data_IF_912227220885
#
_entry.id   IF_912227220885
#
_cell.length_a   1.000
_cell.length_b   1.000
_cell.length_c   1.000
_cell.angle_alpha   90.00
_cell.angle_beta   90.00
_cell.angle_gamma   90.00
#
_symmetry.space_group_name_H-M   'P 1'
#
loop_
_entity.id
_entity.type
_entity.pdbx_description
1 polymer ?
#
# COMPACT_ATOMS: atom_id res chain seq x y z
N UNK A 1 28.40 40.41 -31.39
CA UNK A 1 27.16 39.24 -31.03
C UNK A 1 26.65 39.08 -29.65
N UNK A 2 25.53 38.69 -29.08
CA UNK A 2 25.20 38.74 -27.67
C UNK A 2 25.33 37.16 -27.66
N UNK A 3 25.64 36.01 -26.86
CA UNK A 3 25.72 34.72 -26.70
C UNK A 3 24.39 34.95 -26.00
N UNK A 4 23.34 34.15 -26.97
CA UNK A 4 21.94 33.77 -26.23
C UNK A 4 22.07 32.50 -25.03
N UNK A 5 22.11 32.97 -24.13
CA UNK A 5 22.06 32.16 -22.51
C UNK A 5 20.91 31.41 -23.00
N UNK A 6 20.49 30.71 -23.43
CA UNK A 6 19.03 30.39 -23.86
C UNK A 6 19.33 28.63 -22.90
N UNK A 7 18.97 28.84 -21.23
CA UNK A 7 18.80 28.21 -20.73
C UNK A 7 17.72 27.27 -20.75
N UNK A 8 17.49 26.26 -21.37
CA UNK A 8 16.42 25.38 -21.90
C UNK A 8 14.99 25.23 -20.64
N UNK A 9 15.83 25.43 -19.94
CA UNK A 9 15.13 24.30 -18.78
C UNK A 9 15.71 25.52 -17.08
N UNK A 10 14.51 26.06 -16.62
CA UNK A 10 15.04 26.41 -15.13
C UNK A 10 13.95 25.71 -14.22
N UNK A 11 14.25 25.51 -12.80
CA UNK A 11 13.27 25.15 -11.68
C UNK A 11 12.87 24.01 -11.44
N UNK A 12 13.97 22.95 -12.44
CA UNK A 12 13.66 21.42 -12.28
C UNK A 12 13.72 21.04 -11.57
N UNK A 13 12.75 19.84 -10.59
CA UNK A 13 13.06 19.16 -9.48
C UNK A 13 12.31 17.80 -10.21
N UNK A 14 12.99 16.25 -9.45
CA UNK A 14 12.74 15.31 -9.40
C UNK A 14 12.14 14.64 -8.04
N UNK A 15 11.23 13.99 -8.59
CA UNK A 15 10.06 13.29 -7.13
C UNK A 15 10.87 12.43 -7.15
N UNK A 16 10.86 11.60 -5.65
CA UNK A 16 11.18 10.72 -5.06
C UNK A 16 10.66 9.27 -5.67
N UNK A 17 11.62 8.30 -6.14
CA UNK A 17 11.20 7.15 -7.14
C UNK A 17 9.71 6.27 -5.73
N UNK A 18 8.88 5.79 -6.48
CA UNK A 18 7.83 4.73 -5.75
C UNK A 18 8.09 3.37 -6.15
N UNK A 19 7.37 2.27 -5.49
CA UNK A 19 6.97 1.08 -5.65
C UNK A 19 5.44 1.40 -5.62
N UNK A 20 4.64 0.96 -6.25
CA UNK A 20 2.89 0.87 -6.44
C UNK A 20 2.79 -0.41 -6.25
N UNK A 21 2.07 -1.17 -5.46
CA UNK A 21 1.02 -2.34 -5.68
C UNK A 21 -0.27 -1.90 -5.98
N UNK A 22 -1.02 -2.99 -6.42
CA UNK A 22 -2.06 -2.86 -6.65
C UNK A 22 -2.55 -4.50 -5.76
N UNK A 23 -3.41 -4.66 -5.06
CA UNK A 23 -3.81 -5.76 -4.46
C UNK A 23 -5.40 -5.83 -4.92
N UNK A 24 -6.26 -6.89 -5.44
CA UNK A 24 -7.27 -7.31 -5.36
C UNK A 24 -8.15 -8.17 -5.16
N UNK A 25 -9.12 -8.32 -4.51
CA UNK A 25 -9.75 -9.21 -3.93
C UNK A 25 -11.07 -9.68 -3.73
N UNK A 26 -11.68 -10.35 -2.56
CA UNK A 26 -13.11 -10.12 -1.99
C UNK A 26 -13.26 -10.13 -0.79
N UNK A 27 -13.81 -9.76 -0.12
CA UNK A 27 -13.43 -10.03 1.69
C UNK A 27 -14.80 -9.70 2.18
N UNK A 28 -15.09 -10.91 3.12
CA UNK A 28 -16.74 -10.96 3.83
C UNK A 28 -16.01 -10.17 5.51
N UNK A 29 -15.95 -8.68 5.23
CA UNK A 29 -15.41 -8.56 6.97
C UNK A 29 -16.31 -7.72 7.77
N UNK A 30 -16.22 -7.06 8.23
CA UNK A 30 -17.37 -6.27 9.98
C UNK A 30 -17.46 -5.09 9.01
N UNK A 31 -18.51 -4.56 8.29
CA UNK A 31 -18.89 -3.37 7.75
C UNK A 31 -17.95 -3.19 6.45
N UNK A 32 -17.40 -4.17 5.79
CA UNK A 32 -16.78 -4.25 4.76
C UNK A 32 -15.44 -3.42 4.93
N UNK A 33 -14.74 -3.13 6.10
CA UNK A 33 -13.40 -2.42 6.88
C UNK A 33 -12.58 -3.93 6.54
N UNK A 34 -11.04 -3.37 6.16
CA UNK A 34 -10.11 -4.02 6.40
C UNK A 34 -8.61 -3.33 6.69
N UNK A 35 -7.86 -3.91 7.75
CA UNK A 35 -6.84 -3.17 7.33
C UNK A 35 -5.49 -3.89 6.51
N UNK A 36 -4.76 -2.69 5.75
CA UNK A 36 -3.26 -3.63 5.43
C UNK A 36 -1.91 -3.22 6.35
N UNK A 37 -1.02 -4.23 6.32
CA UNK A 37 0.44 -3.41 6.41
C UNK A 37 1.25 -4.58 5.89
N UNK A 38 2.04 -3.50 4.95
CA UNK A 38 3.33 -3.97 3.71
C UNK A 38 4.16 -4.16 4.84
N UNK A 39 5.22 -5.32 4.89
CA UNK A 39 6.56 -5.60 5.49
C UNK A 39 7.34 -6.03 4.96
N UNK A 40 8.68 -5.77 5.36
CA UNK A 40 10.05 -6.00 4.73
C UNK A 40 10.87 -6.56 6.04
N UNK A 41 11.33 -7.80 6.13
CA UNK A 41 12.10 -8.32 7.31
C UNK A 41 11.20 -7.98 8.54
N UNK A 42 10.07 -8.45 8.57
CA UNK A 42 9.58 -7.77 9.83
C UNK A 42 9.27 -6.73 10.06
N UNK A 43 9.62 -5.30 9.27
CA UNK A 43 9.58 -4.09 9.58
C UNK A 43 8.23 -3.52 8.43
N UNK A 44 7.74 -2.91 9.03
CA UNK A 44 6.41 -2.03 8.02
C UNK A 44 6.67 -1.59 7.29
N UNK A 45 6.41 -1.12 6.40
CA UNK A 45 6.96 -0.19 5.37
C UNK A 45 6.12 0.81 4.80
N UNK A 46 4.44 0.40 4.75
CA UNK A 46 3.69 0.89 4.68
C UNK A 46 2.44 0.14 5.21
N UNK A 47 1.38 1.01 5.73
CA UNK A 47 0.01 0.62 6.43
C UNK A 47 -0.90 1.45 6.05
N UNK A 48 -2.29 1.09 6.42
CA UNK A 48 -3.35 1.82 5.80
C UNK A 48 -4.48 0.74 6.42
N UNK A 49 -5.54 1.34 5.73
CA UNK A 49 -7.05 0.17 5.52
C UNK A 49 -7.62 0.65 4.16
N UNK A 50 -8.85 -0.13 4.11
CA UNK A 50 -9.74 0.09 2.77
C UNK A 50 -11.10 -0.83 3.06
N UNK A 51 -11.89 -0.21 1.96
CA UNK A 51 -13.16 -1.11 1.96
C UNK A 51 -13.59 -1.77 1.14
N UNK A 52 -14.19 -3.18 1.60
CA UNK A 52 -15.00 -3.96 0.42
C UNK A 52 -16.12 -2.91 0.05
N UNK A 53 -16.62 -3.57 -1.25
CA UNK A 53 -18.09 -3.18 -1.74
C UNK A 53 -19.12 -3.79 -1.33
N UNK A 54 -18.68 -4.26 -0.03
CA UNK A 54 -19.70 -4.81 0.45
C UNK A 54 -19.06 -5.41 2.22
N UNK A 55 -20.34 -5.09 3.14
CA UNK A 55 -19.82 -5.90 4.14
C UNK A 55 -20.38 -7.26 4.54
N UNK A 56 -19.46 -8.01 5.77
CA UNK A 56 -20.27 -9.28 5.72
C UNK A 56 -21.61 -9.21 6.40
N UNK A 57 -22.03 -10.68 6.39
CA UNK A 57 -20.92 -11.84 5.83
C UNK A 57 -21.46 -11.75 4.14
N UNK A 58 -21.82 -10.60 3.41
CA UNK A 58 -22.04 -10.73 2.35
C UNK A 58 -20.10 -10.49 1.63
N UNK A 59 -20.01 -10.93 0.46
CA UNK A 59 -18.07 -10.59 0.14
C UNK A 59 -18.81 -9.18 -0.81
N UNK A 60 -17.84 -8.75 -0.74
CA UNK A 60 -17.42 -7.12 -1.13
C UNK A 60 -16.19 -7.74 -1.92
N UNK A 61 -15.89 -6.85 -2.90
CA UNK A 61 -15.03 -6.75 -4.20
C UNK A 61 -14.01 -5.55 -3.38
N UNK A 62 -13.03 -5.75 -3.74
CA UNK A 62 -12.04 -4.60 -3.13
C UNK A 62 -10.95 -4.23 -4.33
N UNK A 63 -10.03 -3.05 -4.47
CA UNK A 63 -9.03 -2.69 -5.11
C UNK A 63 -8.20 -1.96 -4.21
N UNK A 64 -7.03 -2.09 -3.63
CA UNK A 64 -6.30 -1.61 -2.87
C UNK A 64 -4.68 -1.25 -3.33
N UNK A 65 -4.79 -0.05 -3.88
CA UNK A 65 -3.32 0.54 -4.15
C UNK A 65 -2.14 1.21 -3.09
N UNK A 66 -1.35 0.37 -3.17
CA UNK A 66 -0.31 0.67 -1.96
C UNK A 66 0.81 1.14 -2.96
N UNK A 67 1.25 2.27 -2.37
CA UNK A 67 2.06 3.09 -2.85
C UNK A 67 3.42 3.46 -1.75
N UNK A 68 4.29 2.61 -2.23
CA UNK A 68 5.71 2.55 -0.68
C UNK A 68 6.95 3.44 -1.52
N UNK A 69 7.74 4.94 -0.51
CA UNK A 69 8.87 5.03 -1.65
C UNK A 69 10.05 4.41 -1.36
N UNK A 70 10.56 4.26 -2.56
CA UNK A 70 11.77 3.20 -2.60
C UNK A 70 12.69 3.55 -1.21
N UNK A 71 12.66 4.48 -0.87
CA UNK A 71 13.46 4.72 -0.05
C UNK A 71 13.23 3.96 1.68
N UNK A 72 12.41 3.69 1.72
CA UNK A 72 11.90 2.90 2.46
C UNK A 72 11.75 0.95 2.56
N UNK A 73 12.64 0.75 1.26
CA UNK A 73 12.67 -0.28 0.63
C UNK A 73 14.03 -0.79 0.82
N UNK A 74 14.56 -2.37 1.17
CA UNK A 74 15.68 -2.88 1.08
C UNK A 74 16.16 -3.42 -0.27
N UNK A 75 17.15 -3.40 -0.98
CA UNK A 75 17.07 -3.88 -2.39
C UNK A 75 17.05 -5.42 -2.21
N UNK A 76 16.48 -6.21 -3.10
CA UNK A 76 16.81 -8.07 -3.06
C UNK A 76 16.08 -8.62 -1.81
N UNK A 77 15.49 -7.66 -1.30
CA UNK A 77 14.35 -7.85 0.07
C UNK A 77 13.06 -8.60 0.12
N UNK A 78 12.31 -9.38 0.09
CA UNK A 78 10.97 -9.92 -0.21
C UNK A 78 10.23 -9.04 0.76
N UNK A 79 8.95 -8.48 0.22
CA UNK A 79 8.02 -7.45 0.35
C UNK A 79 7.04 -8.77 0.82
N UNK A 80 5.69 -8.71 1.73
CA UNK A 80 4.37 -9.06 2.11
C UNK A 80 3.68 -8.50 2.32
N UNK A 81 2.36 -8.48 1.91
CA UNK A 81 1.26 -7.68 2.53
C UNK A 81 0.89 -8.14 3.43
N UNK A 82 0.39 -8.09 4.87
CA UNK A 82 -0.72 -8.55 5.84
C UNK A 82 -2.05 -7.97 5.10
N UNK A 83 -3.00 -8.59 5.25
CA UNK A 83 -4.89 -8.04 5.50
C UNK A 83 -5.55 -8.35 6.38
N UNK A 84 -6.11 -7.83 7.11
CA UNK A 84 -7.18 -8.36 8.57
C UNK A 84 -7.82 -7.21 9.28
N UNK A 85 -8.68 -7.35 9.71
CA UNK A 85 -9.99 -7.09 10.46
C UNK A 85 -9.38 -6.67 11.74
N UNK A 86 -9.50 -5.41 12.18
CA UNK A 86 -9.28 -5.01 14.12
C UNK A 86 -10.68 -5.07 14.52
N UNK A 87 -11.13 -6.03 15.44
CA UNK A 87 -12.01 -5.88 16.17
C UNK A 87 -12.26 -4.53 17.19
N UNK A 88 -13.19 -4.32 17.25
CA UNK A 88 -13.60 -2.95 17.55
C UNK A 88 -13.59 -3.03 19.00
N UNK A 89 -14.24 -3.63 19.68
CA UNK A 89 -13.92 -4.19 21.25
C UNK A 89 -13.08 -4.59 21.76
N UNK A 90 -12.03 -5.54 21.32
CA UNK A 90 -10.66 -5.47 22.16
C UNK A 90 -9.64 -4.85 21.31
N UNK A 91 -9.63 -4.40 19.61
CA UNK A 91 -8.68 -3.64 18.99
C UNK A 91 -7.45 -5.02 18.73
N UNK A 92 -7.85 -6.17 18.94
CA UNK A 92 -7.07 -7.14 18.43
C UNK A 92 -7.52 -7.53 16.65
N UNK A 93 -6.30 -8.00 15.97
CA UNK A 93 -5.74 -8.06 14.74
C UNK A 93 -7.27 -9.93 14.67
N UNK A 94 -7.58 -9.80 14.15
CA UNK A 94 -8.23 -11.42 13.01
C UNK A 94 -8.29 -11.39 11.87
N UNK A 95 -8.90 -12.39 11.58
CA UNK A 95 -8.94 -12.95 9.99
C UNK A 95 -7.70 -12.56 9.02
N UNK A 96 -6.52 -12.62 9.80
CA UNK A 96 -5.48 -12.34 8.89
C UNK A 96 -4.94 -13.24 7.93
N UNK A 97 -4.33 -12.39 6.67
CA UNK A 97 -4.19 -13.04 5.31
C UNK A 97 -2.71 -12.44 5.31
N UNK A 98 -1.88 -13.28 4.76
CA UNK A 98 -0.61 -12.72 4.08
C UNK A 98 -0.12 -13.53 2.88
N UNK A 99 0.49 -12.45 1.73
CA UNK A 99 0.46 -12.72 0.59
C UNK A 99 1.91 -12.04 0.51
N UNK A 100 2.57 -12.76 -0.57
CA UNK A 100 3.94 -12.38 -1.15
C UNK A 100 3.74 -10.82 -2.43
N UNK A 101 4.27 -10.02 -1.98
CA UNK A 101 4.27 -8.68 -2.84
C UNK A 101 5.63 -8.83 -4.17
N UNK A 102 5.22 -9.13 -5.52
CA UNK A 102 6.12 -9.74 -6.10
C UNK A 102 5.89 -8.41 -7.82
#
# INVERSE_FOLDING_TARGET
MKEDSQQAFRDVKVAESTVTYTVTGKASVFEGTYQYAVKQNGKVVAEGFGTASKGGPEWGTFTQKITIPSSKLTKNQPLTVELFEIDQESGEMKNKMVLPLK
#
